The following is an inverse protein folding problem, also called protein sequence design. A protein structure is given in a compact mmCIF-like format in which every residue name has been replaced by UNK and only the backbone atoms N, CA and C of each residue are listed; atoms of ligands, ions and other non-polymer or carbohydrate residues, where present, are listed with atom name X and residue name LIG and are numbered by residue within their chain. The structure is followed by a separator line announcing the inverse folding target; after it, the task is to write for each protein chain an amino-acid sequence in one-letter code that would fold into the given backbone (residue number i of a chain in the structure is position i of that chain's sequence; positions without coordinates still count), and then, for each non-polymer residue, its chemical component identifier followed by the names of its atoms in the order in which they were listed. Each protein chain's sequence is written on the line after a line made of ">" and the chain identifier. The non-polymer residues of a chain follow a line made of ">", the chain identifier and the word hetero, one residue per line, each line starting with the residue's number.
data_IF_520164247556
#
_entry.id   IF_520164247556
#
_cell.length_a   1.000
_cell.length_b   1.000
_cell.length_c   1.000
_cell.angle_alpha   90.00
_cell.angle_beta   90.00
_cell.angle_gamma   90.00
#
_symmetry.space_group_name_H-M   'P 1'
#
loop_
_entity.id
_entity.type
_entity.pdbx_description
1 polymer ?
#
# COMPACT_ATOMS: atom_id res chain seq x y z
N UNK A 1 -7.65 -24.43 -6.50
CA UNK A 1 -6.17 -23.32 -6.87
C UNK A 1 -5.00 -23.35 -7.24
N UNK A 2 -4.15 -22.81 -8.04
CA UNK A 2 -2.63 -22.80 -8.61
C UNK A 2 -1.93 -23.25 -7.39
N UNK A 3 -0.84 -24.16 -7.40
CA UNK A 3 0.55 -24.05 -6.77
C UNK A 3 1.18 -23.09 -6.34
N UNK A 4 1.30 -22.37 -7.39
CA UNK A 4 2.44 -21.21 -7.40
C UNK A 4 2.03 -20.46 -6.22
N UNK A 5 3.17 -19.85 -5.23
CA UNK A 5 2.85 -19.06 -4.41
C UNK A 5 4.04 -17.75 -4.21
N UNK A 6 3.61 -16.84 -4.71
CA UNK A 6 4.50 -15.64 -4.77
C UNK A 6 4.76 -15.43 -3.62
N UNK A 7 6.45 -15.30 -3.42
CA UNK A 7 6.57 -14.77 -1.93
C UNK A 7 7.55 -13.56 -2.08
N UNK A 8 7.19 -12.94 -2.98
CA UNK A 8 7.22 -11.56 -3.40
C UNK A 8 6.21 -10.98 -4.11
N UNK A 9 5.26 -10.20 -3.46
CA UNK A 9 4.43 -9.14 -4.00
C UNK A 9 4.31 -7.74 -2.71
N UNK A 10 3.66 -7.18 -3.10
CA UNK A 10 3.64 -5.77 -2.86
C UNK A 10 2.49 -5.06 -2.69
N UNK A 11 1.74 -4.10 -1.15
CA UNK A 11 0.76 -3.37 -1.29
C UNK A 11 1.22 -2.26 -1.18
N UNK A 12 1.88 -1.72 -1.54
CA UNK A 12 2.60 0.18 -1.79
C UNK A 12 1.63 1.05 -1.70
N UNK A 13 1.71 1.76 -0.82
CA UNK A 13 0.82 3.13 -0.33
C UNK A 13 0.07 3.89 -1.03
N UNK A 14 0.44 3.85 -2.39
CA UNK A 14 0.11 4.66 -3.36
C UNK A 14 -1.30 4.31 -4.36
N UNK A 15 -1.44 2.90 -3.67
CA UNK A 15 -2.51 2.17 -3.88
C UNK A 15 -3.59 1.91 -2.85
N UNK A 16 -3.49 2.55 -1.66
CA UNK A 16 -4.12 2.23 -0.69
C UNK A 16 -5.43 3.30 -0.95
N UNK A 17 -6.51 2.96 0.13
CA UNK A 17 -7.85 3.97 -0.44
C UNK A 17 -7.00 5.45 0.46
N UNK A 18 -7.29 6.42 -0.28
CA UNK A 18 -6.99 8.19 -0.12
C UNK A 18 -6.63 8.69 1.38
N UNK A 19 -7.39 8.31 2.14
CA UNK A 19 -7.99 9.19 3.06
C UNK A 19 -7.69 7.65 4.75
N UNK A 20 -7.32 6.39 4.03
CA UNK A 20 -7.16 5.74 5.00
C UNK A 20 -6.39 6.13 6.59
N UNK A 21 -5.21 6.75 6.78
CA UNK A 21 -4.30 6.91 7.53
C UNK A 21 -5.21 8.52 8.48
N UNK A 22 -5.96 9.03 7.53
CA UNK A 22 -6.56 9.99 8.56
C UNK A 22 -7.54 9.94 8.91
N UNK A 23 -8.29 8.54 8.22
CA UNK A 23 -10.12 8.19 8.94
C UNK A 23 -9.71 7.42 10.26
N UNK A 24 -8.64 6.45 10.02
CA UNK A 24 -8.02 5.22 11.30
C UNK A 24 -7.58 5.99 12.16
N UNK A 25 -6.67 7.67 11.88
CA UNK A 25 -5.80 8.01 12.94
C UNK A 25 -6.81 8.75 14.24
N UNK A 26 -6.10 8.25 15.58
CA UNK A 26 -6.67 8.98 16.47
C UNK A 26 -6.68 10.43 16.56
N UNK A 27 -7.80 11.34 16.65
CA UNK A 27 -8.28 12.68 16.50
C UNK A 27 -7.14 13.75 16.59
N UNK A 28 -5.81 13.60 17.72
CA UNK A 28 -4.93 14.29 18.05
C UNK A 28 -3.89 13.70 16.97
N UNK A 29 -3.85 12.88 15.88
CA UNK A 29 -2.57 12.57 14.56
C UNK A 29 -3.12 12.89 13.59
N UNK A 30 -4.37 12.96 13.34
CA UNK A 30 -5.00 13.24 11.84
C UNK A 30 -4.12 13.94 11.17
N UNK A 31 -4.03 15.18 11.62
CA UNK A 31 -3.01 16.46 11.25
C UNK A 31 -1.70 15.72 11.20
N UNK A 32 -0.95 15.02 11.45
CA UNK A 32 0.10 14.48 10.84
C UNK A 32 0.40 13.54 9.85
N UNK A 33 -0.98 12.43 9.35
CA UNK A 33 -1.29 11.65 8.74
C UNK A 33 -0.98 11.67 7.39
N UNK A 34 0.06 11.44 7.09
CA UNK A 34 -0.38 11.16 5.09
C UNK A 34 -1.58 11.09 4.38
N UNK A 35 -1.97 11.57 3.43
CA UNK A 35 -3.32 12.01 2.51
C UNK A 35 -3.49 12.08 1.00
N UNK A 36 -3.98 11.83 0.61
CA UNK A 36 -4.44 12.30 -1.13
C UNK A 36 -5.29 13.28 -0.65
N UNK A 37 -4.16 14.20 -1.77
CA UNK A 37 -4.80 15.52 -2.13
C UNK A 37 -5.25 15.57 -3.49
N UNK A 38 -5.91 16.56 -4.33
CA UNK A 38 -6.02 16.87 -5.98
C UNK A 38 -5.10 18.18 -6.23
N UNK A 39 -4.38 17.57 -7.20
CA UNK A 39 -2.84 18.59 -7.41
C UNK A 39 -3.10 18.84 -9.49
N UNK A 40 -2.92 19.89 -10.09
CA UNK A 40 -2.34 20.23 -10.96
C UNK A 40 -2.10 18.77 -12.19
N UNK A 41 -1.35 18.09 -11.18
CA UNK A 41 -0.82 16.75 -12.05
C UNK A 41 -1.83 15.54 -11.27
N UNK A 42 -2.69 15.89 -10.91
CA UNK A 42 -3.60 14.55 -10.71
C UNK A 42 -3.45 14.44 -9.45
N UNK A 43 -4.22 13.16 -8.70
CA UNK A 43 -4.46 13.01 -7.15
C UNK A 43 -3.48 12.26 -6.58
N UNK A 44 -2.78 12.72 -5.73
CA UNK A 44 -1.07 12.55 -4.91
C UNK A 44 -1.55 12.77 -3.32
N UNK A 45 -0.34 11.65 -2.42
CA UNK A 45 -0.48 11.25 -1.63
C UNK A 45 0.62 12.45 -0.74
N UNK A 46 0.12 13.18 -0.28
CA UNK A 46 1.03 14.43 0.11
C UNK A 46 1.10 14.47 2.07
N UNK A 47 2.13 14.61 2.38
CA UNK A 47 2.75 14.64 4.05
C UNK A 47 3.02 16.36 4.12
N UNK A 48 3.33 16.87 5.08
CA UNK A 48 3.44 18.37 5.59
C UNK A 48 3.44 19.47 4.23
N UNK A 49 2.45 18.98 3.84
CA UNK A 49 2.31 20.57 2.10
C UNK A 49 3.48 19.43 1.13
N UNK A 50 4.06 18.73 1.18
CA UNK A 50 4.56 17.73 0.28
C UNK A 50 3.87 17.01 -0.47
N UNK A 51 4.10 16.75 -1.60
CA UNK A 51 3.71 15.74 -2.54
C UNK A 51 5.02 14.59 -2.57
N UNK A 52 4.45 13.14 -1.27
CA UNK A 52 5.08 12.45 -1.51
C UNK A 52 5.36 11.62 -2.49
N UNK A 53 4.13 11.05 -2.79
CA UNK A 53 3.82 10.15 -4.41
C UNK A 53 2.33 10.44 -4.76
N UNK A 54 2.37 10.08 -6.46
CA UNK A 54 1.06 10.12 -7.12
C UNK A 54 0.29 8.63 -7.09
N UNK A 55 -0.93 8.92 -6.59
CA UNK A 55 -1.95 7.75 -6.83
C UNK A 55 -1.60 7.09 -8.14
N UNK A 56 -1.36 5.72 -7.76
CA UNK A 56 -1.18 4.67 -9.11
C UNK A 56 -0.01 4.48 -9.44
N UNK A 57 0.94 4.89 -8.54
CA UNK A 57 2.52 4.77 -9.21
C UNK A 57 3.01 3.32 -9.85
N UNK A 58 4.08 3.58 -10.63
CA UNK A 58 4.93 2.44 -10.73
C UNK A 58 6.22 2.40 -10.77
N UNK A 59 6.79 3.37 -9.27
CA UNK A 59 7.86 2.85 -8.51
C UNK A 59 9.09 3.39 -8.95
N UNK A 60 8.92 4.67 -10.33
CA UNK A 60 10.12 4.96 -11.04
C UNK A 60 10.40 6.52 -11.16
N UNK A 61 9.66 7.37 -10.17
CA UNK A 61 9.90 8.41 -10.30
C UNK A 61 9.14 9.61 -8.94
N UNK A 62 9.77 10.81 -9.12
CA UNK A 62 9.37 12.07 -8.25
C UNK A 62 7.71 12.53 -9.41
N UNK A 63 8.14 12.85 -10.43
CA UNK A 63 7.42 13.32 -11.70
C UNK A 63 5.84 12.32 -11.98
N UNK A 64 4.61 12.89 -12.41
CA UNK A 64 3.86 12.76 -12.37
C UNK A 64 3.75 12.69 -14.56
N UNK A 65 4.94 11.16 -14.84
CA UNK A 65 4.80 11.30 -16.04
C UNK A 65 4.17 9.99 -16.84
N UNK A 66 2.96 10.38 -16.10
CA UNK A 66 1.72 9.14 -16.04
C UNK A 66 1.40 8.40 -17.17
N UNK A 67 1.31 9.07 -18.19
CA UNK A 67 1.38 8.45 -19.69
C UNK A 67 2.60 7.64 -20.76
N UNK A 68 3.81 8.12 -20.26
CA UNK A 68 4.59 7.53 -20.98
C UNK A 68 5.11 5.98 -20.33
N UNK A 69 4.41 5.71 -19.78
CA UNK A 69 4.54 4.33 -18.51
C UNK A 69 4.60 3.45 -19.41
N UNK A 70 3.82 3.03 -20.21
CA UNK A 70 3.19 2.03 -21.21
C UNK A 70 4.70 2.06 -22.15
N UNK A 71 5.40 2.95 -22.68
CA UNK A 71 6.58 2.89 -23.33
C UNK A 71 7.92 2.20 -22.73
N UNK A 72 7.95 2.81 -21.46
CA UNK A 72 9.06 2.49 -20.64
C UNK A 72 9.27 0.62 -20.55
N UNK A 73 8.47 -0.76 -20.37
CA UNK A 73 8.85 -2.06 -20.72
C UNK A 73 8.03 -2.50 -20.77
N UNK A 74 8.22 -3.55 -21.57
CA UNK A 74 7.15 -4.85 -21.85
C UNK A 74 5.83 -5.36 -20.64
N UNK A 75 6.66 -4.99 -19.48
CA UNK A 75 6.11 -5.25 -18.19
C UNK A 75 4.74 -4.12 -17.47
N UNK A 76 5.62 -3.31 -17.75
CA UNK A 76 4.23 -2.09 -17.94
C UNK A 76 3.10 -1.95 -18.74
N UNK A 77 3.80 -2.38 -20.33
CA UNK A 77 2.83 -2.21 -21.09
C UNK A 77 1.25 -3.27 -21.04
N UNK A 78 1.83 -4.25 -20.39
CA UNK A 78 0.80 -5.43 -20.07
C UNK A 78 -0.07 -5.14 -18.91
N UNK A 79 0.98 -4.63 -17.73
CA UNK A 79 -0.42 -4.02 -16.45
C UNK A 79 -1.28 -2.95 -16.99
N UNK A 80 -0.97 -1.99 -17.96
CA UNK A 80 -1.50 -0.78 -18.68
C UNK A 80 -2.80 -1.77 -18.98
N UNK A 81 -2.98 -2.80 -19.83
CA UNK A 81 -3.81 -3.41 -20.86
C UNK A 81 -4.61 -3.74 -19.73
N UNK A 82 -4.53 -4.16 -18.22
CA UNK A 82 -5.26 -4.67 -17.68
C UNK A 82 -6.07 -3.32 -17.14
N UNK A 83 -6.17 -2.49 -17.44
CA UNK A 83 -7.06 -1.65 -16.90
C UNK A 83 -6.21 -0.60 -15.20
N UNK A 84 -5.16 -1.41 -14.67
CA UNK A 84 -4.62 -0.93 -13.38
C UNK A 84 -4.52 0.29 -13.11
N UNK A 85 -3.97 1.10 -14.24
CA UNK A 85 -3.26 2.25 -13.74
C UNK A 85 -4.46 3.62 -13.92
N UNK A 86 -5.44 3.15 -15.01
CA UNK A 86 -6.54 3.76 -14.83
C UNK A 86 -7.93 3.56 -14.11
N UNK A 87 -7.78 2.83 -13.56
CA UNK A 87 -7.92 2.07 -12.32
C UNK A 87 -8.17 2.82 -10.85
N UNK A 88 -6.85 2.83 -11.08
CA UNK A 88 -6.42 3.52 -9.21
C UNK A 88 -6.44 5.29 -9.76
N UNK A 89 -6.59 5.72 -10.71
CA UNK A 89 -7.15 7.16 -11.10
C UNK A 89 -8.53 7.30 -10.63
N UNK A 90 -9.11 6.49 -10.81
CA UNK A 90 -10.66 6.63 -10.50
C UNK A 90 -11.08 6.01 -9.59
N UNK A 91 -9.95 5.70 -8.21
CA UNK A 91 -10.28 5.01 -7.33
C UNK A 91 -10.47 3.66 -6.75
N UNK A 92 -10.08 2.94 -8.18
CA UNK A 92 -10.27 1.68 -7.89
C UNK A 92 -8.93 1.19 -7.44
N UNK A 93 -8.83 0.64 -6.25
CA UNK A 93 -7.38 0.31 -5.83
C UNK A 93 -7.55 -1.26 -6.32
N UNK A 94 -6.68 -2.21 -7.17
CA UNK A 94 -7.00 -3.18 -7.18
C UNK A 94 -6.26 -4.06 -6.07
N UNK A 95 -5.10 -3.13 -6.47
CA UNK A 95 -3.79 -4.28 -5.41
C UNK A 95 -4.63 -4.20 -3.54
N UNK A 96 -5.29 -2.92 -3.56
CA UNK A 96 -5.31 -2.95 -2.26
C UNK A 96 -7.30 -3.39 -2.08
N UNK A 97 -8.07 -4.14 -3.10
CA UNK A 97 -9.06 -4.48 -2.78
C UNK A 97 -8.79 -5.95 -2.86
N UNK A 98 -9.40 -7.31 -1.68
CA UNK A 98 -8.69 -8.30 -2.08
C UNK A 98 -9.96 -8.72 -2.99
N UNK A 99 -10.85 -8.63 -3.27
CA UNK A 99 -11.40 -9.12 -4.79
C UNK A 99 -10.62 -9.07 -5.64
N UNK A 100 -10.50 -8.18 -6.42
CA UNK A 100 -10.00 -7.36 -7.16
C UNK A 100 -8.62 -7.95 -7.07
N UNK A 101 -8.07 -8.32 -6.15
CA UNK A 101 -6.49 -8.92 -6.02
C UNK A 101 -6.47 -10.08 -6.54
N UNK A 102 -7.47 -11.02 -5.91
CA UNK A 102 -7.99 -12.58 -6.41
C UNK A 102 -7.98 -12.79 -7.80
N UNK A 103 -8.52 -11.73 -8.74
CA UNK A 103 -8.95 -11.75 -9.90
C UNK A 103 -7.76 -11.61 -10.79
N UNK A 104 -6.68 -10.55 -9.95
CA UNK A 104 -5.24 -10.56 -10.30
C UNK A 104 -4.32 -11.99 -10.79
N UNK A 105 -4.57 -12.18 -9.66
CA UNK A 105 -3.70 -13.72 -8.64
C UNK A 105 -4.21 -14.95 -9.62
N UNK A 106 -5.70 -15.24 -9.69
CA UNK A 106 -6.32 -16.00 -10.68
C UNK A 106 -5.97 -15.93 -12.49
N UNK A 107 -5.73 -14.21 -12.90
CA UNK A 107 -5.59 -14.05 -14.42
C UNK A 107 -3.83 -14.43 -14.42
N UNK A 108 -3.27 -14.11 -13.50
CA UNK A 108 -1.52 -14.58 -13.32
C UNK A 108 -1.13 -15.83 -13.00
N UNK A 109 -2.37 -16.83 -12.42
CA UNK A 109 -2.10 -17.91 -12.32
C UNK A 109 -1.19 -18.54 -10.46
N UNK A 110 -1.52 -16.97 -9.68
CA UNK A 110 -1.03 -17.42 -8.75
C UNK A 110 -1.59 -17.97 -7.53
N UNK A 111 -1.59 -18.61 -6.50
CA UNK A 111 -3.03 -19.77 -5.41
C UNK A 111 -2.53 -18.26 -4.36
N UNK A 112 -1.41 -18.15 -3.67
CA UNK A 112 -1.22 -17.22 -2.26
C UNK A 112 0.07 -16.64 -2.57
N UNK A 113 0.18 -15.20 -1.83
CA UNK A 113 0.87 -14.46 -2.39
C UNK A 113 1.23 -13.86 -0.59
N UNK A 114 3.03 -13.96 -0.42
CA UNK A 114 3.58 -13.31 0.50
C UNK A 114 3.26 -11.60 -0.12
N UNK A 115 2.93 -10.19 0.82
CA UNK A 115 2.80 -9.43 0.76
C UNK A 115 3.65 -8.23 1.87
N UNK A 116 4.71 -7.47 0.97
CA UNK A 116 5.27 -6.40 1.59
C UNK A 116 4.12 -5.47 1.40
N UNK A 117 4.32 -4.81 2.48
CA UNK A 117 3.79 -3.42 3.21
C UNK A 117 4.04 -2.25 2.70
N UNK A 118 3.58 -1.20 3.13
CA UNK A 118 3.90 0.34 2.44
C UNK A 118 5.68 0.64 2.51
N UNK A 119 6.48 0.37 1.34
CA UNK A 119 7.44 0.12 1.15
C UNK A 119 7.93 1.43 0.64
N UNK A 120 9.21 1.74 1.32
CA UNK A 120 9.84 3.14 1.59
C UNK A 120 8.90 4.73 2.01
N UNK A 121 7.62 4.22 2.62
CA UNK A 121 7.12 5.50 3.50
C UNK A 121 7.64 6.34 4.30
N UNK A 122 8.52 5.25 4.91
CA UNK A 122 9.54 5.54 6.01
C UNK A 122 10.72 6.68 5.53
N UNK A 123 10.98 6.44 4.46
CA UNK A 123 12.29 7.36 3.57
C UNK A 123 11.35 9.22 3.80
N UNK A 124 10.06 9.16 3.25
CA UNK A 124 8.92 10.22 2.61
C UNK A 124 8.69 10.94 4.31
N UNK A 125 8.40 10.17 5.23
CA UNK A 125 8.22 10.51 6.49
C UNK A 125 9.03 10.46 7.72
N UNK A 126 10.09 11.06 7.72
CA UNK A 126 11.09 10.84 9.19
C UNK A 126 10.74 11.38 10.53
N UNK A 127 9.46 11.19 10.69
CA UNK A 127 8.95 10.89 11.79
C UNK A 127 8.54 9.83 12.50
N UNK A 128 9.70 9.58 13.43
CA UNK A 128 9.32 7.89 13.62
C UNK A 128 7.94 7.78 14.91
N UNK A 129 7.53 8.90 15.63
CA UNK A 129 6.53 8.18 15.87
C UNK A 129 5.13 8.56 15.10
N UNK A 130 5.03 9.65 13.99
CA UNK A 130 3.93 9.51 13.49
C UNK A 130 4.08 8.20 12.02
N UNK A 131 5.17 7.81 11.88
CA UNK A 131 5.57 6.31 11.18
C UNK A 131 5.06 5.07 12.09
N UNK A 132 5.28 5.38 13.69
CA UNK A 132 4.42 3.83 14.64
C UNK A 132 2.99 4.13 14.24
N UNK A 133 2.14 5.55 13.85
CA UNK A 133 1.23 5.40 14.06
C UNK A 133 0.38 4.93 12.65
N UNK A 134 1.29 5.52 11.80
CA UNK A 134 0.91 4.93 10.16
C UNK A 134 1.09 3.08 10.02
N UNK A 135 1.99 2.93 10.66
CA UNK A 135 2.14 1.11 10.27
C UNK A 135 1.18 0.52 11.47
N UNK A 136 0.73 1.45 12.85
CA UNK A 136 -0.38 0.51 13.22
C UNK A 136 -1.66 0.80 12.42
N UNK A 137 -1.99 1.21 11.69
CA UNK A 137 -3.16 1.59 11.15
C UNK A 137 -3.02 0.82 9.65
N UNK A 138 -1.95 0.52 9.04
CA UNK A 138 -1.26 -0.07 8.00
C UNK A 138 -1.73 -1.69 8.20
N UNK A 139 -1.61 -2.00 9.44
CA UNK A 139 -1.21 -3.42 10.52
C UNK A 139 -2.47 -3.90 10.34
N UNK A 140 -3.13 -3.04 11.05
CA UNK A 140 -5.00 -2.83 11.23
C UNK A 140 -5.93 -3.33 9.82
N UNK A 141 -5.15 -2.25 8.55
CA UNK A 141 -5.85 -2.30 7.28
C UNK A 141 -5.23 -4.00 6.93
N UNK A 142 -3.66 -4.09 7.24
CA UNK A 142 -3.35 -5.33 6.49
C UNK A 142 -4.25 -6.90 6.85
N UNK A 143 -4.78 -6.86 8.27
CA UNK A 143 -5.00 -8.58 9.32
C UNK A 143 -6.68 -8.19 8.17
N UNK A 144 -7.21 -6.67 8.06
CA UNK A 144 -8.39 -6.78 7.30
C UNK A 144 -8.70 -7.34 5.91
N UNK A 145 -7.50 -6.97 5.61
CA UNK A 145 -7.37 -7.80 4.24
C UNK A 145 -6.60 -9.20 4.28
N UNK A 146 -5.78 -9.73 5.51
CA UNK A 146 -5.91 -11.05 5.37
C UNK A 146 -7.21 -12.29 5.76
N UNK A 147 -8.21 -11.36 6.53
CA UNK A 147 -9.43 -11.67 6.80
C UNK A 147 -10.16 -12.60 5.65
N UNK A 148 -10.06 -11.58 4.89
CA UNK A 148 -10.86 -11.46 3.64
C UNK A 148 -10.59 -12.66 2.94
N UNK A 149 -9.48 -13.58 3.13
CA UNK A 149 -8.85 -14.65 2.16
C UNK A 149 -7.70 -15.42 2.92
N UNK A 150 -7.51 -16.05 4.27
CA UNK A 150 -6.41 -16.32 4.95
C UNK A 150 -5.54 -17.30 3.67
N UNK A 151 -5.70 -18.23 3.00
CA UNK A 151 -5.43 -19.04 2.17
C UNK A 151 -4.55 -18.32 1.49
N UNK A 152 -5.16 -17.51 0.69
CA UNK A 152 -4.62 -16.76 -0.10
C UNK A 152 -3.42 -15.63 0.25
N UNK A 153 -3.68 -14.75 1.34
CA UNK A 153 -3.33 -13.48 1.41
C UNK A 153 -1.97 -13.52 2.91
N UNK A 154 -1.03 -13.80 2.68
CA UNK A 154 0.09 -13.46 4.08
C UNK A 154 1.24 -12.45 3.79
N UNK A 155 0.21 -11.11 4.22
CA UNK A 155 0.81 -9.63 4.84
C UNK A 155 1.61 -9.59 5.78
N UNK A 156 2.67 -8.73 5.69
CA UNK A 156 3.88 -8.85 6.52
C UNK A 156 3.38 -7.41 7.41
N UNK A 157 3.73 -7.35 9.07
CA UNK A 157 3.42 -6.32 9.57
C UNK A 157 4.95 -5.60 9.14
N UNK A 158 4.24 -4.37 9.46
CA UNK A 158 5.10 -3.00 9.21
C UNK A 158 5.70 -2.61 10.75
N UNK A 159 6.69 -2.32 10.78
CA UNK A 159 7.48 -2.27 12.46
C UNK A 159 8.08 -1.11 12.46
N UNK A 160 7.70 0.21 13.58
CA UNK A 160 8.59 0.99 13.73
C UNK A 160 10.01 0.34 14.30
N UNK A 161 10.85 1.35 13.44
CA UNK A 161 12.64 0.73 13.70
C UNK A 161 12.93 1.94 14.39
N UNK A 162 12.51 3.24 14.73
CA UNK A 162 13.02 4.18 15.41
C UNK A 162 13.59 4.12 17.12
N UNK A 163 12.43 3.23 17.78
CA UNK A 163 12.37 2.80 18.59
C UNK A 163 12.19 1.08 19.34
N UNK A 164 12.87 0.66 19.40
CA UNK A 164 12.97 -1.01 19.43
C UNK A 164 11.80 -1.71 20.40
N UNK A 165 11.79 -0.72 21.59
CA UNK A 165 10.37 -1.16 22.50
C UNK A 165 8.85 -0.57 21.84
N UNK A 166 9.20 0.41 20.72
CA UNK A 166 7.58 0.59 20.41
C UNK A 166 7.79 -0.70 18.80
N UNK A 167 8.71 -1.34 18.29
CA UNK A 167 8.96 -1.90 17.30
C UNK A 167 8.25 -3.72 18.08
N UNK A 168 8.66 -3.58 19.45
CA UNK A 168 8.48 -5.27 20.25
C UNK A 168 7.52 -4.88 20.94
N UNK A 169 6.44 -4.02 20.68
CA UNK A 169 5.30 -4.08 21.25
C UNK A 169 4.12 -4.20 20.23
N UNK A 170 4.57 -3.24 18.81
CA UNK A 170 3.78 -3.72 17.96
C UNK A 170 3.85 -5.02 16.83
N UNK A 171 5.32 -5.66 17.19
CA UNK A 171 5.27 -7.24 16.83
C UNK A 171 4.46 -8.07 17.78
N UNK A 172 4.50 -7.62 19.17
CA UNK A 172 3.15 -8.49 20.70
C UNK A 172 2.08 -7.84 19.89
N UNK A 173 1.57 -6.99 19.67
CA UNK A 173 0.39 -6.88 19.30
C UNK A 173 -0.16 -7.55 17.88
N UNK A 174 0.47 -7.24 17.32
CA UNK A 174 -0.05 -7.89 15.66
C UNK A 174 0.50 -9.48 15.71
N UNK A 175 1.08 -10.01 15.96
CA UNK A 175 1.09 -11.68 16.67
C UNK A 175 -0.37 -11.83 17.15
N UNK A 176 -0.43 -11.15 18.81
CA UNK A 176 -1.81 -11.61 19.07
C UNK A 176 -3.29 -11.70 18.08
N UNK A 177 -3.51 -10.68 17.18
CA UNK A 177 -4.04 -10.82 16.04
C UNK A 177 -3.96 -11.69 15.27
N UNK A 178 -2.94 -12.58 14.86
CA UNK A 178 -3.14 -13.83 14.02
C UNK A 178 -2.13 -13.41 12.99
N UNK A 179 -1.96 -12.02 12.52
CA UNK A 179 -0.83 -11.82 11.54
C UNK A 179 0.78 -12.70 12.04
#
# INVERSE_FOLDING_TARGET
>A
MSEIISADCHLDFWYLPGDLFVSEAPASWKERMPRVENTDSGRAWVHKGKIIRYVGDVGLGRENVRHDRVTMSVRLRRKARTGLYSDAVNGVFRPASPEHRIKDQERDGVGAEVIYGILGLSRRIQDGETMGVVFRIYNDFAMQFRKFNPDRFAPLACLPNHDPKAGAEELRRIAKLGL
#
